data_IF_742526782155
#
_entry.id   IF_742526782155
#
_cell.length_a   1.000
_cell.length_b   1.000
_cell.length_c   1.000
_cell.angle_alpha   90.00
_cell.angle_beta   90.00
_cell.angle_gamma   90.00
#
_symmetry.space_group_name_H-M   'P 1'
#
loop_
_entity.id
_entity.type
_entity.pdbx_description
1 polymer ?
#
# COMPACT_ATOMS: atom_id res chain seq x y z
N UNK A 1 -3.61 -19.48 -14.07
CA UNK A 1 -4.07 -17.63 -13.92
C UNK A 1 -3.71 -17.36 -14.35
N UNK A 2 -4.46 -16.03 -15.08
CA UNK A 2 -3.76 -14.63 -16.05
C UNK A 2 -3.44 -13.65 -15.23
N UNK A 3 -2.02 -14.00 -14.45
CA UNK A 3 -1.28 -12.59 -14.16
C UNK A 3 -1.69 -11.13 -14.06
N UNK A 4 -2.28 -11.05 -15.46
CA UNK A 4 -2.71 -9.80 -15.73
C UNK A 4 -3.74 -9.25 -15.21
N UNK A 5 -4.77 -10.52 -14.99
CA UNK A 5 -6.29 -10.35 -14.40
C UNK A 5 -5.94 -10.14 -12.05
N UNK A 6 -4.64 -10.95 -11.75
CA UNK A 6 -4.33 -10.64 -10.32
C UNK A 6 -3.80 -8.52 -10.16
N UNK A 7 -2.89 -8.23 -11.79
CA UNK A 7 -2.70 -7.39 -11.77
C UNK A 7 -3.59 -6.10 -11.52
N UNK A 8 -4.75 -6.14 -12.44
CA UNK A 8 -5.52 -5.24 -12.32
C UNK A 8 -6.51 -5.09 -11.17
N UNK A 9 -6.44 -6.47 -10.61
CA UNK A 9 -7.13 -6.70 -9.09
C UNK A 9 -6.55 -5.77 -8.33
N UNK A 10 -5.37 -5.97 -7.89
CA UNK A 10 -4.43 -5.09 -6.83
C UNK A 10 -4.09 -3.87 -7.10
N UNK A 11 -4.14 -3.50 -8.45
CA UNK A 11 -4.09 -1.84 -9.19
C UNK A 11 -5.54 -1.01 -8.31
N UNK A 12 -6.73 -1.86 -8.81
CA UNK A 12 -7.64 -1.20 -8.65
C UNK A 12 -7.95 -1.35 -7.27
N UNK A 13 -7.75 -2.31 -6.24
CA UNK A 13 -7.44 -2.40 -5.05
C UNK A 13 -7.06 -1.42 -4.26
N UNK A 14 -5.60 -1.16 -4.57
CA UNK A 14 -5.29 0.26 -4.14
C UNK A 14 -5.21 1.21 -4.00
N UNK A 15 -6.17 1.54 -5.50
CA UNK A 15 -6.45 2.77 -5.27
C UNK A 15 -7.94 3.27 -4.73
N UNK A 16 -8.74 2.19 -4.50
CA UNK A 16 -10.09 2.18 -3.78
C UNK A 16 -9.70 2.50 -2.40
N UNK A 17 -8.69 1.73 -2.05
CA UNK A 17 -7.86 1.63 -0.32
C UNK A 17 -7.67 3.40 0.22
N UNK A 18 -6.76 3.53 -0.88
CA UNK A 18 -6.33 4.81 -0.96
C UNK A 18 -6.78 6.03 -0.87
N UNK A 19 -7.70 5.61 -1.80
CA UNK A 19 -8.90 7.19 -2.07
C UNK A 19 -9.72 7.10 -0.77
N UNK A 20 -9.85 6.23 0.18
CA UNK A 20 -10.92 5.86 1.14
C UNK A 20 -10.20 6.24 2.44
N UNK A 21 -8.87 5.86 2.59
CA UNK A 21 -7.75 6.19 3.56
C UNK A 21 -7.16 7.70 3.51
N UNK A 22 -6.51 8.03 2.72
CA UNK A 22 -6.33 9.15 2.41
C UNK A 22 -6.67 10.67 1.78
N UNK A 23 -7.99 9.96 1.39
CA UNK A 23 -8.63 11.07 0.61
C UNK A 23 -10.10 11.25 1.95
N UNK A 24 -10.42 10.50 3.10
CA UNK A 24 -11.10 10.74 4.02
C UNK A 24 -10.59 10.22 5.21
N UNK A 25 -10.35 9.09 5.52
CA UNK A 25 -10.51 8.78 6.71
C UNK A 25 -8.68 9.59 7.68
N UNK A 26 -7.50 8.93 7.07
CA UNK A 26 -6.48 9.72 7.34
C UNK A 26 -6.02 11.43 7.38
N UNK A 27 -6.85 11.92 6.02
CA UNK A 27 -6.43 13.38 5.67
C UNK A 27 -6.16 14.29 6.68
N UNK A 28 -7.19 14.50 7.38
CA UNK A 28 -6.79 15.51 8.83
C UNK A 28 -5.60 15.18 9.69
N UNK A 29 -5.42 13.98 10.05
CA UNK A 29 -4.09 13.55 10.43
C UNK A 29 -2.75 13.80 9.39
N UNK A 30 -2.51 13.53 8.26
CA UNK A 30 -1.86 13.95 7.32
C UNK A 30 -1.28 15.19 7.31
N UNK A 31 -2.40 16.21 7.41
CA UNK A 31 -2.10 17.67 6.97
C UNK A 31 -1.24 17.73 8.05
N UNK A 32 -2.25 17.82 9.63
CA UNK A 32 -1.27 18.17 10.75
C UNK A 32 0.39 17.65 10.71
N UNK A 33 0.55 16.32 10.40
CA UNK A 33 1.68 15.93 10.70
C UNK A 33 2.94 16.70 9.46
N UNK A 34 2.67 16.42 8.63
CA UNK A 34 3.05 16.41 7.59
C UNK A 34 3.31 18.07 6.92
N UNK A 35 2.28 19.29 7.44
CA UNK A 35 2.51 20.20 6.59
C UNK A 35 3.78 21.13 6.20
N UNK A 36 4.88 20.65 6.96
CA UNK A 36 5.89 21.43 6.55
C UNK A 36 6.07 20.98 5.31
N UNK A 37 6.11 19.56 4.64
CA UNK A 37 6.43 18.96 3.61
C UNK A 37 5.52 18.57 2.32
N UNK A 38 4.38 18.87 2.57
CA UNK A 38 2.87 18.85 1.52
C UNK A 38 3.12 20.04 0.71
N UNK A 39 3.02 19.52 -1.07
CA UNK A 39 3.22 20.24 -1.56
C UNK A 39 0.96 20.61 -1.95
N UNK A 40 1.28 22.32 -2.17
CA UNK A 40 -0.58 22.86 -2.63
C UNK A 40 -0.78 22.31 -4.01
N UNK A 41 0.00 21.84 -4.70
CA UNK A 41 0.17 20.97 -6.08
C UNK A 41 0.40 19.44 -6.29
N UNK A 42 -1.04 18.88 -6.16
CA UNK A 42 -0.86 17.95 -6.30
C UNK A 42 -0.54 17.12 -7.48
N UNK A 43 0.57 16.21 -7.80
CA UNK A 43 0.92 15.29 -9.11
C UNK A 43 0.54 13.97 -9.45
N UNK A 44 -0.56 14.10 -9.82
CA UNK A 44 -1.19 12.78 -10.25
C UNK A 44 0.07 11.64 -10.68
N UNK A 45 0.83 12.28 -11.68
CA UNK A 45 1.80 10.62 -12.03
C UNK A 45 2.77 10.02 -10.88
N UNK A 46 3.39 10.72 -10.28
CA UNK A 46 3.67 9.87 -9.28
C UNK A 46 3.24 8.77 -8.68
N UNK A 47 1.79 9.50 -8.16
CA UNK A 47 0.78 8.52 -7.65
C UNK A 47 0.63 7.48 -8.32
N UNK A 48 0.16 7.52 -9.64
CA UNK A 48 -0.04 6.32 -10.55
C UNK A 48 0.94 5.40 -10.43
N UNK A 49 2.15 5.89 -11.14
CA UNK A 49 3.57 5.16 -10.71
C UNK A 49 3.33 4.46 -9.24
N UNK A 50 3.37 5.37 -8.22
CA UNK A 50 3.20 4.66 -6.95
C UNK A 50 2.74 3.06 -6.63
N UNK A 51 1.23 3.22 -7.05
CA UNK A 51 -0.26 2.26 -7.59
C UNK A 51 0.51 1.01 -8.35
N UNK A 52 1.22 1.53 -9.46
CA UNK A 52 1.56 0.53 -10.51
C UNK A 52 2.67 -0.90 -9.70
N UNK A 53 3.08 -0.23 -9.10
CA UNK A 53 4.54 -0.85 -8.24
C UNK A 53 3.84 -1.10 -7.26
N UNK A 54 2.72 -0.80 -6.50
CA UNK A 54 2.48 -1.87 -5.59
C UNK A 54 1.42 -2.78 -6.16
N UNK A 55 0.55 -2.98 -7.29
CA UNK A 55 0.24 -3.84 -7.97
C UNK A 55 1.09 -4.91 -8.75
N UNK A 56 2.39 -4.66 -9.15
CA UNK A 56 3.34 -5.61 -9.61
C UNK A 56 3.91 -6.30 -8.90
N UNK A 57 4.36 -5.47 -7.14
CA UNK A 57 4.71 -6.19 -5.69
C UNK A 57 3.65 -7.55 -5.47
N UNK A 58 2.52 -6.76 -5.47
CA UNK A 58 1.73 -7.57 -4.99
C UNK A 58 1.56 -9.26 -6.24
N UNK A 59 1.55 -8.78 -7.24
CA UNK A 59 1.40 -9.62 -8.55
C UNK A 59 2.53 -10.70 -8.48
N UNK A 60 3.75 -10.24 -8.19
CA UNK A 60 5.05 -10.98 -8.60
C UNK A 60 5.42 -11.57 -7.63
N UNK A 61 5.62 -10.85 -6.36
CA UNK A 61 6.10 -11.07 -4.87
C UNK A 61 5.39 -11.59 -3.92
N UNK A 62 3.86 -11.51 -3.84
CA UNK A 62 2.77 -12.03 -2.88
C UNK A 62 1.81 -13.11 -3.45
N UNK A 63 1.44 -12.92 -4.48
CA UNK A 63 0.34 -13.98 -5.09
C UNK A 63 1.29 -15.21 -5.23
N UNK A 64 1.91 -15.61 -5.62
CA UNK A 64 2.88 -17.10 -6.09
C UNK A 64 2.74 -17.32 -4.86
N UNK A 65 2.87 -16.90 -3.77
CA UNK A 65 3.10 -17.55 -2.38
C UNK A 65 1.70 -17.69 -1.44
N UNK A 66 0.54 -17.30 -1.90
CA UNK A 66 -0.47 -17.15 -1.82
C UNK A 66 -1.18 -18.81 -1.79
N UNK A 67 -1.29 -19.86 -0.41
CA UNK A 67 -1.41 -21.27 -0.59
C UNK A 67 -3.20 -21.16 0.16
N UNK A 68 -3.29 -19.60 0.93
CA UNK A 68 -4.61 -19.80 1.71
C UNK A 68 -4.93 -18.62 2.27
N UNK A 69 -5.79 -18.08 3.13
CA UNK A 69 -6.01 -16.82 3.53
C UNK A 69 -4.95 -16.20 4.25
N UNK A 70 -4.49 -17.41 5.42
CA UNK A 70 -3.50 -17.23 6.18
C UNK A 70 -2.44 -16.37 5.57
N UNK A 71 -1.74 -17.04 4.44
CA UNK A 71 -0.69 -16.78 3.56
C UNK A 71 -0.48 -15.87 2.94
N UNK A 72 -2.12 -15.26 2.26
CA UNK A 72 -2.13 -14.41 1.65
C UNK A 72 -2.13 -13.03 2.31
N UNK A 73 -2.55 -13.20 3.85
CA UNK A 73 -2.80 -11.58 4.61
C UNK A 73 -1.08 -11.57 4.89
N UNK A 74 -0.20 -12.50 5.75
CA UNK A 74 0.93 -12.59 6.04
C UNK A 74 1.87 -11.83 4.95
N UNK A 75 2.15 -12.56 3.47
CA UNK A 75 3.06 -11.88 3.03
C UNK A 75 2.38 -10.88 2.39
N UNK A 76 0.92 -10.13 1.78
CA UNK A 76 0.19 -9.04 2.03
C UNK A 76 1.10 -7.94 2.59
N UNK A 77 0.88 -8.41 4.43
CA UNK A 77 1.52 -7.76 5.01
C UNK A 77 2.59 -7.46 5.24
N UNK A 78 3.44 -7.81 4.97
CA UNK A 78 5.17 -8.11 4.69
C UNK A 78 5.55 -7.31 3.51
N UNK A 79 4.89 -7.16 2.31
CA UNK A 79 5.10 -6.55 1.82
C UNK A 79 4.73 -4.94 1.44
N UNK A 80 3.88 -4.71 2.16
CA UNK A 80 3.44 -3.32 3.12
C UNK A 80 4.55 -2.90 4.07
N UNK A 81 4.56 -3.79 4.88
CA UNK A 81 5.95 -3.25 6.12
C UNK A 81 7.16 -3.18 5.34
N UNK A 82 7.83 -3.92 4.27
CA UNK A 82 8.93 -3.37 3.70
C UNK A 82 9.26 -2.42 3.02
N UNK A 83 8.00 -1.90 2.43
CA UNK A 83 7.82 -0.83 1.35
C UNK A 83 7.64 0.32 2.31
N UNK A 84 6.74 0.80 3.13
CA UNK A 84 6.13 2.03 4.17
C UNK A 84 7.14 1.93 5.08
N UNK A 85 7.68 0.68 5.70
CA UNK A 85 8.84 0.75 6.63
C UNK A 85 10.20 1.21 6.01
N UNK A 86 10.73 1.07 4.96
CA UNK A 86 11.50 1.61 4.08
C UNK A 86 11.56 3.01 3.54
N UNK A 87 10.51 3.52 3.20
CA UNK A 87 9.97 4.52 3.17
C UNK A 87 10.16 5.67 4.32
N UNK A 88 9.40 5.22 5.41
CA UNK A 88 9.23 6.14 6.56
C UNK A 88 10.66 6.02 7.00
N UNK A 89 11.22 5.10 7.68
CA UNK A 89 12.57 5.10 8.18
C UNK A 89 13.88 6.17 7.50
N UNK A 90 13.70 5.70 6.43
CA UNK A 90 14.51 6.51 4.83
C UNK A 90 14.09 7.66 5.57
N UNK A 91 13.40 8.50 5.42
CA UNK A 91 12.45 9.77 5.49
C UNK A 91 12.71 10.11 7.14
N UNK A 92 12.54 9.55 8.16
CA UNK A 92 12.95 9.81 9.73
C UNK A 92 14.62 9.58 9.63
N UNK A 93 15.68 9.24 8.67
CA UNK A 93 17.17 9.08 8.82
C UNK A 93 17.05 10.73 8.71
N UNK A 94 17.04 11.26 6.80
CA UNK A 94 17.17 12.44 6.51
C UNK A 94 16.87 13.79 6.13
N UNK A 95 15.60 13.61 6.91
CA UNK A 95 14.48 14.84 7.37
C UNK A 95 14.38 15.15 8.51
N UNK A 96 15.15 15.87 8.50
CA UNK A 96 15.18 16.80 9.70
C UNK A 96 13.50 17.17 10.67
N UNK A 97 13.33 16.51 11.43
CA UNK A 97 11.70 16.49 11.91
C UNK A 97 10.46 15.36 11.94
N UNK A 98 10.98 14.85 10.73
CA UNK A 98 10.10 13.57 10.76
C UNK A 98 9.33 12.89 11.69
N UNK A 99 7.80 13.05 11.62
CA UNK A 99 7.29 12.23 13.05
C UNK A 99 7.13 10.77 12.77
N UNK A 100 7.72 10.43 13.96
CA UNK A 100 7.67 9.16 14.10
C UNK A 100 6.23 8.43 14.90
N UNK A 101 5.23 9.18 15.21
CA UNK A 101 3.94 9.09 15.10
C UNK A 101 3.29 8.79 13.98
N UNK A 102 3.38 9.48 13.05
CA UNK A 102 3.25 9.66 11.48
C UNK A 102 3.97 8.20 10.38
N UNK A 103 5.60 8.27 10.90
CA UNK A 103 5.56 6.75 10.61
C UNK A 103 4.97 5.80 10.87
N UNK A 104 4.79 5.31 12.01
CA UNK A 104 4.05 3.95 13.01
C UNK A 104 2.37 4.36 12.06
N UNK A 105 1.87 5.08 12.40
CA UNK A 105 0.45 4.96 11.85
C UNK A 105 0.73 4.70 10.04
N UNK A 106 1.58 5.19 9.51
CA UNK A 106 1.98 4.83 8.31
C UNK A 106 2.18 3.39 7.67
N UNK A 107 3.08 3.20 8.46
CA UNK A 107 3.80 1.98 8.28
C UNK A 107 2.01 0.49 8.55
N UNK A 108 1.48 0.36 9.72
CA UNK A 108 0.64 -0.02 9.50
C UNK A 108 -0.26 -0.21 8.79
N UNK A 109 -0.71 0.90 8.36
CA UNK A 109 -1.26 0.92 6.83
C UNK A 109 -1.13 0.44 6.07
N UNK A 110 0.40 0.46 5.54
CA UNK A 110 1.08 -0.29 4.51
C UNK A 110 1.22 -2.01 4.68
N UNK A 111 0.97 -2.57 6.13
CA UNK A 111 0.89 -3.40 6.67
C UNK A 111 -0.77 -3.65 6.35
N UNK A 112 -2.00 -3.57 6.78
CA UNK A 112 -3.09 -3.47 6.61
C UNK A 112 -4.00 -3.50 5.24
N UNK A 113 -3.42 -2.33 4.38
CA UNK A 113 -3.55 -2.16 2.94
C UNK A 113 -2.70 -3.70 2.23
N UNK A 114 -1.66 -3.80 2.35
CA UNK A 114 -1.07 -4.76 1.72
C UNK A 114 -1.38 -6.19 1.98
N UNK A 115 -2.21 -6.44 3.24
CA UNK A 115 -2.83 -7.44 3.69
C UNK A 115 -4.06 -7.86 2.79
N UNK A 116 -4.95 -6.57 2.53
CA UNK A 116 -6.15 -6.34 2.05
C UNK A 116 -6.34 -6.19 0.42
N UNK A 117 -4.98 -6.02 -0.12
CA UNK A 117 -4.75 -6.16 -1.79
C UNK A 117 -4.42 -7.86 -1.89
N UNK A 118 -4.00 -8.56 -1.47
CA UNK A 118 -3.50 -10.16 -1.23
C UNK A 118 -5.06 -10.72 -0.96
N UNK A 119 -5.36 -10.20 -0.17
CA UNK A 119 -7.05 -10.88 0.06
C UNK A 119 -8.27 -10.67 -1.39
N UNK A 120 -7.96 -9.63 -1.99
CA UNK A 120 -8.67 -9.50 -3.06
C UNK A 120 -7.70 -10.27 -3.98
N UNK A 121 -6.47 -10.24 -4.06
CA UNK A 121 -6.34 -11.32 -5.33
C UNK A 121 -6.50 -12.94 -4.85
N UNK A 122 -6.63 -13.46 -3.72
CA UNK A 122 -6.88 -14.67 -3.05
C UNK A 122 -7.87 -14.89 -3.83
N UNK A 123 -9.55 -14.30 -3.32
CA UNK A 123 -10.29 -14.25 -3.81
C UNK A 123 -10.86 -14.34 -4.93
N UNK A 124 -10.49 -13.64 -5.96
CA UNK A 124 -10.55 -13.32 -7.45
C UNK A 124 -10.06 -14.86 -8.15
N UNK A 125 -8.85 -15.21 -7.70
CA UNK A 125 -8.08 -15.98 -8.21
C UNK A 125 -8.91 -17.74 -7.59
N UNK A 126 -10.08 -17.67 -6.57
CA UNK A 126 -10.47 -18.65 -6.80
C UNK A 126 -11.97 -18.53 -7.04
N UNK A 127 -12.06 -17.24 -7.27
CA UNK A 127 -13.42 -17.10 -8.55
C UNK A 127 -13.43 -17.69 -9.47
N UNK A 128 -12.39 -17.40 -10.24
CA UNK A 128 -12.18 -17.77 -11.69
C UNK A 128 -11.59 -18.85 -12.20
N UNK A 129 -11.41 -20.25 -11.27
CA UNK A 129 -10.89 -21.62 -11.50
C UNK A 129 -12.46 -22.02 -11.52
#
# INVERSE_FOLDING_TARGET
MNTFIIFITSFISVIILDVIWLGIIIKPFNIKMLAPWMTEDFKLWPAVIVYILLALGTTFFVFPQISSLGTAILYGALLGLIIYGVYDMTNMAIITGWPLKFALVDITWGMVSGGLIAIMAYYISKFLK
#
